data_IF_014872600488
#
_entry.id   IF_014872600488
#
_cell.length_a   1.000
_cell.length_b   1.000
_cell.length_c   1.000
_cell.angle_alpha   90.00
_cell.angle_beta   90.00
_cell.angle_gamma   90.00
#
_symmetry.space_group_name_H-M   'P 1'
#
loop_
_entity.id
_entity.type
_entity.pdbx_description
1 polymer ?
#
# COMPACT_ATOMS: atom_id res chain seq x y z
N UNK A 1 -13.71 19.94 -1.22
CA UNK A 1 -12.96 18.79 -0.67
C UNK A 1 -12.59 18.06 -2.50
N UNK A 2 -11.71 18.18 -2.90
CA UNK A 2 -11.28 17.17 -4.30
C UNK A 2 -10.91 16.06 -3.40
N UNK A 3 -11.90 15.10 -3.66
CA UNK A 3 -11.55 13.14 -3.29
C UNK A 3 -11.01 12.73 -5.13
N UNK A 4 -9.71 12.76 -4.68
CA UNK A 4 -9.08 11.92 -5.39
C UNK A 4 -9.40 10.68 -5.60
N UNK A 5 -9.74 10.19 -7.34
CA UNK A 5 -9.93 8.41 -7.04
C UNK A 5 -8.73 7.75 -6.67
N UNK A 6 -8.55 6.53 -5.81
CA UNK A 6 -7.76 5.61 -5.72
C UNK A 6 -7.62 5.17 -6.80
N UNK A 7 -6.50 4.71 -7.70
CA UNK A 7 -6.18 4.04 -9.03
C UNK A 7 -6.99 2.31 -8.26
N UNK A 8 -7.64 1.75 -9.27
CA UNK A 8 -8.17 0.38 -9.51
C UNK A 8 -7.38 -0.69 -9.90
N UNK A 9 -6.19 -0.26 -10.47
CA UNK A 9 -5.10 -1.10 -11.83
C UNK A 9 -3.34 -0.56 -11.30
N UNK A 10 -2.92 -1.49 -10.54
CA UNK A 10 -1.62 -1.14 -9.90
C UNK A 10 -0.45 -0.52 -10.80
N UNK A 11 -0.02 0.66 -11.24
CA UNK A 11 0.71 0.68 -12.05
C UNK A 11 2.41 0.11 -12.12
N UNK A 12 2.45 -0.47 -11.18
CA UNK A 12 3.97 -1.75 -11.35
C UNK A 12 3.61 -2.90 -11.91
N UNK A 13 2.69 -3.36 -11.75
CA UNK A 13 2.12 -4.76 -12.43
C UNK A 13 0.83 -5.21 -13.16
N UNK A 14 0.12 -3.79 -13.16
CA UNK A 14 -1.24 -4.34 -13.55
C UNK A 14 -2.41 -4.83 -12.97
N UNK A 15 -1.70 -5.49 -11.68
CA UNK A 15 -2.62 -5.94 -10.96
C UNK A 15 -3.77 -5.41 -10.49
N UNK A 16 -4.78 -5.98 -9.75
CA UNK A 16 -5.96 -5.52 -9.04
C UNK A 16 -5.17 -4.64 -7.80
N UNK A 17 -6.08 -3.25 -7.11
CA UNK A 17 -5.96 -2.68 -6.20
C UNK A 17 -7.22 -2.84 -5.16
N UNK A 18 -7.05 -3.38 -3.73
CA UNK A 18 -7.96 -2.64 -3.01
C UNK A 18 -7.57 -1.58 -2.37
N UNK A 19 -8.61 -0.54 -2.36
CA UNK A 19 -8.95 0.66 -1.26
C UNK A 19 -9.32 0.30 0.24
N UNK A 20 -8.63 0.49 1.01
CA UNK A 20 -8.76 0.67 2.86
C UNK A 20 -8.40 1.75 3.13
N UNK A 21 -8.93 2.06 4.41
CA UNK A 21 -9.02 3.58 5.29
C UNK A 21 -8.67 2.75 6.90
N UNK A 22 -7.81 3.71 6.92
CA UNK A 22 -7.57 3.89 8.97
C UNK A 22 -7.56 5.01 9.13
N UNK A 23 -6.82 5.38 9.83
CA UNK A 23 -6.84 6.49 11.45
C UNK A 23 -6.19 7.74 10.48
N UNK A 24 -5.26 7.16 9.54
CA UNK A 24 -4.03 8.48 8.69
C UNK A 24 -4.95 8.66 7.65
N UNK A 25 -5.95 7.81 6.96
CA UNK A 25 -6.09 8.27 5.83
C UNK A 25 -6.82 6.94 4.54
N UNK A 26 -6.97 7.28 3.08
CA UNK A 26 -7.30 6.34 2.41
C UNK A 26 -6.09 6.12 1.89
N UNK A 27 -5.70 4.85 1.83
CA UNK A 27 -4.79 3.85 0.62
C UNK A 27 -5.61 2.91 -0.08
N UNK A 28 -4.57 2.25 -0.90
CA UNK A 28 -4.65 1.33 -1.80
C UNK A 28 -3.74 0.41 -1.99
N UNK A 29 -3.72 -0.99 -1.76
CA UNK A 29 -2.54 -1.92 -2.06
C UNK A 29 -2.98 -2.62 -3.01
N UNK A 30 -1.64 -3.26 -3.71
CA UNK A 30 -1.69 -4.29 -5.06
C UNK A 30 -2.07 -5.73 -4.07
N UNK A 31 -2.62 -6.50 -4.83
CA UNK A 31 -2.86 -7.92 -4.13
C UNK A 31 -1.81 -8.30 -4.93
N UNK A 32 -1.19 -8.34 -6.22
CA UNK A 32 -0.31 -9.18 -6.58
C UNK A 32 1.21 -8.86 -6.68
N UNK A 33 1.35 -7.50 -6.04
CA UNK A 33 2.83 -6.83 -5.87
C UNK A 33 2.92 -6.27 -4.45
N UNK A 34 1.98 -6.15 -4.02
CA UNK A 34 2.36 -5.61 -2.44
C UNK A 34 2.87 -4.06 -2.76
N UNK A 35 2.24 -3.30 -3.50
CA UNK A 35 2.72 -1.99 -3.94
C UNK A 35 1.26 -1.41 -3.28
N UNK A 36 1.29 0.02 -2.67
CA UNK A 36 0.47 0.82 -1.77
C UNK A 36 0.68 2.05 -2.27
N UNK A 37 -0.57 2.91 -2.61
CA UNK A 37 -0.95 4.19 -2.85
C UNK A 37 -1.05 4.47 -1.83
N UNK A 38 -0.91 5.90 -1.29
CA UNK A 38 -1.64 6.79 -0.44
C UNK A 38 -2.64 8.02 -1.16
N UNK A 39 -4.05 8.20 -0.58
CA UNK A 39 -4.84 8.84 -1.21
C UNK A 39 -4.59 10.47 -0.42
N UNK A 40 -3.06 10.83 -0.38
CA UNK A 40 -2.42 11.99 0.16
C UNK A 40 -3.84 13.51 -0.12
N UNK A 41 -4.12 13.99 0.93
CA UNK A 41 -5.51 15.29 0.59
C UNK A 41 -4.51 16.13 1.25
N UNK A 42 -3.07 16.08 1.80
CA UNK A 42 -2.20 17.27 2.05
C UNK A 42 -1.24 17.52 1.23
N UNK A 43 -0.44 18.43 0.83
CA UNK A 43 0.68 18.78 0.27
C UNK A 43 1.97 17.73 1.10
N UNK A 44 2.75 17.29 0.59
CA UNK A 44 3.77 16.38 1.34
C UNK A 44 4.31 17.42 2.42
N UNK A 45 4.68 16.84 3.48
CA UNK A 45 5.37 17.66 4.42
C UNK A 45 6.77 16.82 4.33
N UNK A 46 7.42 17.72 4.03
CA UNK A 46 8.94 17.97 3.32
C UNK A 46 10.04 17.36 4.28
N UNK A 47 10.28 16.45 4.97
CA UNK A 47 10.66 15.48 5.84
C UNK A 47 11.86 15.10 5.53
N UNK A 48 13.37 15.99 5.35
CA UNK A 48 14.69 15.88 5.33
C UNK A 48 14.36 14.18 5.32
N UNK A 49 15.36 14.73 3.58
CA UNK A 49 15.77 12.96 3.30
C UNK A 49 17.11 12.23 4.28
N UNK A 50 16.24 11.73 5.36
CA UNK A 50 16.76 10.57 6.37
C UNK A 50 17.05 9.09 5.52
N UNK A 51 17.51 8.90 4.94
CA UNK A 51 19.07 7.47 3.90
C UNK A 51 17.79 6.76 3.70
N UNK A 52 17.02 6.01 2.61
CA UNK A 52 16.74 4.50 2.66
C UNK A 52 17.30 3.93 2.74
N UNK A 53 16.99 3.22 3.89
CA UNK A 53 17.24 2.15 4.56
C UNK A 53 16.46 0.80 4.23
N UNK A 54 16.21 0.85 2.93
CA UNK A 54 15.95 -0.51 2.37
C UNK A 54 14.57 -1.00 2.46
N UNK A 55 13.64 -1.04 1.36
CA UNK A 55 12.79 -2.15 1.30
C UNK A 55 12.37 -3.38 1.63
N UNK A 56 12.28 -3.33 2.70
CA UNK A 56 12.29 -5.02 3.24
C UNK A 56 10.56 -5.46 4.06
N UNK A 57 10.46 -5.60 2.68
CA UNK A 57 8.60 -5.89 3.29
C UNK A 57 8.72 -6.93 3.67
N UNK A 58 7.80 -6.49 4.68
CA UNK A 58 7.68 -7.97 5.89
C UNK A 58 7.00 -9.09 5.33
N UNK A 59 7.82 -9.96 5.28
CA UNK A 59 6.82 -11.72 4.72
C UNK A 59 6.04 -11.79 5.60
N UNK A 60 4.72 -11.42 4.79
CA UNK A 60 3.73 -12.10 6.11
C UNK A 60 3.74 -13.28 6.13
N UNK A 61 3.67 -13.42 7.08
CA UNK A 61 3.82 -15.12 7.57
C UNK A 61 2.15 -15.86 6.46
N UNK A 62 2.47 -17.09 5.68
CA UNK A 62 0.97 -17.44 5.20
C UNK A 62 0.61 -17.62 6.52
N UNK A 63 -1.28 -17.15 6.42
CA UNK A 63 -2.12 -17.63 7.06
C UNK A 63 -2.65 -18.90 6.80
N UNK A 64 -2.64 -20.28 7.45
CA UNK A 64 -2.30 -21.83 6.87
C UNK A 64 -2.11 -22.13 6.16
N UNK A 65 -1.14 -23.39 6.79
CA UNK A 65 -0.09 -24.18 6.05
C UNK A 65 -0.03 -25.07 7.18
N UNK A 66 -0.35 -25.37 8.26
CA UNK A 66 -0.18 -26.66 9.09
C UNK A 66 -1.47 -27.04 10.53
N UNK A 67 -2.43 -27.70 9.23
CA UNK A 67 -3.28 -28.79 10.19
C UNK A 67 -3.79 -29.67 8.82
N UNK A 68 -2.47 -30.72 9.20
CA UNK A 68 -2.78 -32.30 8.15
C UNK A 68 -3.71 -32.85 9.03
N UNK A 69 -4.45 -33.30 8.37
CA UNK A 69 -5.54 -34.69 9.02
C UNK A 69 -4.92 -35.72 9.28
#
# INVERSE_FOLDING_TARGET
MVKIALPRTCPRCRGSMIPERDWYGEYCTCLSCGYVHEAVSTPPIDVLDEEENGHRQRRRQPSHGKIRL
#
